data_IF_583347114801
#
_entry.id   IF_583347114801
#
_cell.length_a   1.000
_cell.length_b   1.000
_cell.length_c   1.000
_cell.angle_alpha   90.00
_cell.angle_beta   90.00
_cell.angle_gamma   90.00
#
_symmetry.space_group_name_H-M   'P 1'
#
loop_
_entity.id
_entity.type
_entity.pdbx_description
1 polymer ?
#
# COMPACT_ATOMS: atom_id res chain seq x y z
N UNK A 1 23.11 15.74 -8.58
CA UNK A 1 22.21 14.60 -8.00
C UNK A 1 20.38 14.72 -8.47
N UNK A 2 19.84 15.46 -7.48
CA UNK A 2 18.37 15.86 -7.87
C UNK A 2 17.78 16.28 -9.22
N UNK A 3 18.88 16.76 -10.35
CA UNK A 3 18.69 17.03 -11.43
C UNK A 3 18.41 15.95 -12.19
N UNK A 4 19.77 15.11 -11.94
CA UNK A 4 19.22 13.80 -12.82
C UNK A 4 18.15 12.70 -12.37
N UNK A 5 17.63 12.50 -11.00
CA UNK A 5 16.47 12.30 -10.58
C UNK A 5 15.37 12.70 -11.34
N UNK A 6 15.06 13.84 -11.45
CA UNK A 6 14.00 14.59 -12.03
C UNK A 6 13.69 14.56 -13.38
N UNK A 7 15.00 14.65 -14.57
CA UNK A 7 15.37 13.89 -15.44
C UNK A 7 14.86 12.42 -16.04
N UNK A 8 15.21 11.72 -15.02
CA UNK A 8 14.83 10.13 -15.49
C UNK A 8 14.00 9.48 -14.07
N UNK A 9 12.82 10.52 -13.48
CA UNK A 9 11.91 9.86 -13.23
C UNK A 9 10.96 9.01 -13.16
N UNK A 10 10.49 8.68 -14.55
CA UNK A 10 10.24 7.26 -14.92
C UNK A 10 10.87 6.48 -15.03
N UNK A 11 12.02 6.46 -14.99
CA UNK A 11 12.65 5.39 -15.01
C UNK A 11 13.21 4.95 -13.53
N UNK A 12 12.65 5.90 -13.07
CA UNK A 12 12.85 5.84 -11.14
C UNK A 12 12.29 5.25 -10.54
N UNK A 13 10.69 5.52 -11.15
CA UNK A 13 9.20 4.72 -10.84
C UNK A 13 9.64 3.19 -11.35
N UNK A 14 9.39 3.27 -12.62
CA UNK A 14 9.79 1.91 -13.23
C UNK A 14 10.62 1.07 -12.11
N UNK A 15 12.23 1.04 -12.10
CA UNK A 15 13.01 0.09 -11.21
C UNK A 15 11.96 0.59 -9.81
N UNK A 16 11.56 1.22 -9.08
CA UNK A 16 11.28 1.42 -7.67
C UNK A 16 9.62 0.49 -7.30
N UNK A 17 9.01 0.62 -8.71
CA UNK A 17 8.10 -0.25 -8.56
C UNK A 17 8.17 -1.77 -9.07
N UNK A 18 9.07 -1.88 -9.93
CA UNK A 18 9.53 -3.18 -10.22
C UNK A 18 9.99 -4.10 -9.47
N UNK A 19 11.14 -3.07 -8.10
CA UNK A 19 11.37 -3.94 -6.81
C UNK A 19 10.43 -4.61 -5.77
N UNK A 20 9.49 -3.45 -5.96
CA UNK A 20 7.99 -3.86 -4.87
C UNK A 20 7.70 -4.67 -5.26
N UNK A 21 6.82 -5.29 -6.30
CA UNK A 21 6.58 -6.01 -7.33
C UNK A 21 7.09 -7.50 -7.41
N UNK A 22 8.64 -7.48 -7.26
CA UNK A 22 9.27 -8.84 -7.33
C UNK A 22 9.55 -9.34 -6.36
N UNK A 23 9.62 -8.61 -5.09
CA UNK A 23 9.94 -8.71 -3.79
C UNK A 23 8.24 -9.48 -3.52
N UNK A 24 7.34 -8.49 -3.64
CA UNK A 24 6.06 -9.32 -3.47
C UNK A 24 5.51 -10.43 -4.08
N UNK A 25 5.98 -10.61 -4.98
CA UNK A 25 5.89 -12.10 -6.06
C UNK A 25 6.86 -13.05 -5.52
N UNK A 26 7.94 -12.55 -5.02
CA UNK A 26 8.94 -13.57 -4.35
C UNK A 26 8.64 -14.33 -2.94
N UNK A 27 8.06 -13.78 -2.03
CA UNK A 27 7.52 -13.57 -0.94
C UNK A 27 6.22 -14.60 -1.31
N UNK A 28 5.02 -14.25 -2.06
CA UNK A 28 4.18 -15.07 -2.42
C UNK A 28 4.76 -16.34 -2.81
N UNK A 29 5.41 -16.87 -3.62
CA UNK A 29 6.01 -17.96 -4.18
C UNK A 29 6.71 -18.76 -3.16
N UNK A 30 7.33 -18.25 -2.51
CA UNK A 30 7.83 -18.50 -0.87
C UNK A 30 6.56 -18.67 -0.03
N UNK A 31 5.48 -18.20 0.66
CA UNK A 31 4.91 -18.67 0.85
C UNK A 31 3.92 -19.72 0.98
N UNK A 32 3.80 -19.77 -0.23
CA UNK A 32 2.83 -20.99 -0.88
C UNK A 32 3.50 -22.49 -0.72
N UNK A 33 4.88 -22.22 -0.82
CA UNK A 33 5.45 -23.78 -0.19
C UNK A 33 5.70 -23.88 0.75
N UNK A 34 5.60 -23.18 1.90
CA UNK A 34 5.58 -23.13 3.33
C UNK A 34 4.05 -23.32 3.78
N UNK A 35 3.06 -22.94 3.18
CA UNK A 35 1.49 -23.53 3.45
C UNK A 35 1.59 -25.22 4.19
N UNK A 36 2.58 -25.72 3.54
CA UNK A 36 2.38 -27.24 4.08
C UNK A 36 3.30 -27.84 5.46
N UNK A 37 3.64 -26.49 5.98
CA UNK A 37 4.70 -26.72 7.02
C UNK A 37 3.87 -26.22 8.05
N UNK A 38 3.94 -26.16 9.28
CA UNK A 38 3.68 -25.33 10.97
C UNK A 38 4.18 -24.23 10.40
N UNK A 39 4.94 -23.32 10.01
CA UNK A 39 5.32 -22.01 10.06
C UNK A 39 4.03 -21.22 9.98
N UNK A 40 3.72 -20.97 11.39
CA UNK A 40 3.23 -19.80 11.84
C UNK A 40 3.10 -18.29 10.78
N UNK A 41 4.44 -18.18 10.17
CA UNK A 41 4.43 -16.89 9.45
C UNK A 41 3.95 -16.80 8.27
N UNK A 42 4.26 -17.53 7.49
CA UNK A 42 3.68 -17.97 6.51
C UNK A 42 2.30 -17.08 6.09
N UNK A 43 1.03 -17.04 6.73
CA UNK A 43 -0.25 -16.48 7.02
C UNK A 43 0.20 -14.72 6.96
N UNK A 44 1.00 -14.07 7.96
CA UNK A 44 1.68 -12.89 7.72
C UNK A 44 2.01 -12.94 6.22
N UNK A 45 3.37 -13.23 5.95
CA UNK A 45 3.73 -12.69 4.92
C UNK A 45 2.99 -12.95 3.51
N UNK A 46 1.77 -13.67 3.24
CA UNK A 46 0.78 -13.02 2.62
C UNK A 46 0.19 -11.86 2.44
N UNK A 47 0.29 -11.41 3.41
CA UNK A 47 -0.38 -9.66 3.79
C UNK A 47 1.06 -8.85 3.19
N UNK A 48 2.43 -9.17 3.64
CA UNK A 48 3.53 -8.44 3.04
C UNK A 48 3.80 -8.92 1.27
N UNK A 49 3.58 -9.78 1.23
CA UNK A 49 3.43 -9.87 -0.75
C UNK A 49 2.28 -9.11 -0.90
N UNK A 50 1.20 -9.68 -0.48
CA UNK A 50 0.27 -8.35 -0.95
C UNK A 50 0.76 -6.41 -1.14
N UNK A 51 1.29 -6.31 -0.10
CA UNK A 51 1.66 -4.98 0.17
C UNK A 51 2.67 -4.75 -1.37
N UNK A 52 4.09 -5.64 -1.42
CA UNK A 52 4.60 -5.22 -2.35
C UNK A 52 3.99 -5.59 -3.49
N UNK A 53 3.43 -6.05 -3.67
CA UNK A 53 2.33 -5.98 -5.61
C UNK A 53 2.04 -4.91 -5.41
N UNK A 54 0.99 -4.46 -4.61
CA UNK A 54 0.12 -3.46 -4.62
C UNK A 54 0.63 -1.96 -4.39
N UNK A 55 1.87 -2.23 -3.90
CA UNK A 55 2.42 -0.94 -3.92
C UNK A 55 3.69 -0.66 -4.91
N UNK A 56 3.83 -1.81 -5.76
CA UNK A 56 4.63 -1.56 -7.04
C UNK A 56 3.39 -1.44 -7.93
N UNK A 57 2.46 -1.56 -8.25
CA UNK A 57 1.42 -1.48 -8.98
C UNK A 57 1.14 0.11 -8.33
N UNK A 58 1.23 0.78 -7.68
CA UNK A 58 1.01 1.76 -7.06
C UNK A 58 2.21 3.00 -7.90
N UNK A 59 3.36 2.55 -7.91
CA UNK A 59 4.45 3.32 -8.17
C UNK A 59 4.47 3.31 -9.78
N UNK A 60 3.91 2.17 -10.14
CA UNK A 60 3.72 1.98 -11.96
C UNK A 60 2.75 2.86 -12.39
N UNK A 61 1.77 3.54 -11.48
CA UNK A 61 0.53 4.59 -11.85
C UNK A 61 1.21 5.66 -12.08
N UNK A 62 2.00 6.40 -11.06
CA UNK A 62 2.90 7.33 -10.49
C UNK A 62 3.81 7.12 -12.10
N UNK A 63 4.40 6.45 -12.34
CA UNK A 63 5.21 6.58 -13.98
C UNK A 63 4.25 6.74 -14.72
N UNK A 64 3.05 6.18 -15.20
CA UNK A 64 2.28 6.36 -16.14
C UNK A 64 1.55 7.80 -16.22
N UNK A 65 1.10 8.12 -14.62
CA UNK A 65 1.11 9.68 -14.98
C UNK A 65 1.92 10.42 -15.05
N UNK A 66 3.36 10.69 -15.25
CA UNK A 66 4.36 11.39 -15.58
C UNK A 66 4.63 11.14 -16.98
N UNK A 67 4.44 10.20 -17.57
CA UNK A 67 4.09 9.79 -18.82
C UNK A 67 3.49 10.46 -19.81
N UNK A 68 2.67 10.30 -19.27
CA UNK A 68 0.99 11.51 -20.25
C UNK A 68 1.18 13.05 -19.95
N UNK A 69 1.87 13.51 -19.00
CA UNK A 69 2.30 14.78 -18.44
C UNK A 69 3.04 14.98 -19.67
N UNK A 70 3.97 13.98 -20.50
CA UNK A 70 4.96 14.15 -21.24
C UNK A 70 3.91 14.44 -22.52
N UNK A 71 2.97 14.12 -22.84
CA UNK A 71 1.84 14.25 -23.37
C UNK A 71 2.05 13.23 -24.89
N UNK A 72 2.89 12.19 -24.31
CA UNK A 72 3.42 10.40 -25.12
C UNK A 72 2.32 9.53 -24.98
N UNK A 73 1.15 9.77 -24.64
CA UNK A 73 0.03 8.45 -24.32
C UNK A 73 -1.18 8.22 -24.62
N UNK A 74 -1.33 7.29 -25.03
CA UNK A 74 -3.15 6.78 -25.16
C UNK A 74 -3.61 6.03 -24.11
N UNK A 75 -3.00 6.48 -22.46
CA UNK A 75 -3.65 6.41 -21.42
C UNK A 75 -5.00 5.87 -21.45
N UNK A 76 -5.83 5.60 -20.82
CA UNK A 76 -6.98 5.74 -20.35
C UNK A 76 -6.86 6.30 -19.14
N UNK A 77 -8.06 7.67 -19.52
CA UNK A 77 -8.09 8.35 -18.76
C UNK A 77 -8.34 8.32 -16.98
N UNK A 78 -9.31 6.89 -17.06
CA UNK A 78 -9.48 6.61 -15.37
C UNK A 78 -8.65 5.80 -14.74
N UNK A 79 -7.51 5.38 -15.47
CA UNK A 79 -6.56 5.30 -14.68
C UNK A 79 -5.38 6.15 -14.60
N UNK A 80 -5.64 7.48 -14.83
CA UNK A 80 -4.68 8.39 -14.26
C UNK A 80 -5.51 9.66 -13.67
N UNK A 81 -6.52 8.73 -12.64
CA UNK A 81 -7.62 9.39 -11.65
C UNK A 81 -6.63 9.55 -10.36
N UNK A 82 -6.68 10.49 -9.82
CA UNK A 82 -6.34 10.73 -8.36
C UNK A 82 -6.20 9.51 -7.64
N UNK A 83 -7.47 9.81 -7.96
CA UNK A 83 -8.56 8.51 -6.61
C UNK A 83 -8.28 7.19 -6.95
N UNK A 84 -7.96 6.60 -8.16
CA UNK A 84 -7.20 5.05 -8.24
C UNK A 84 -5.61 5.27 -7.09
N UNK A 85 -4.97 6.25 -7.72
CA UNK A 85 -3.87 6.43 -7.21
C UNK A 85 -4.04 6.59 -5.69
N UNK A 86 -4.73 7.13 -5.00
CA UNK A 86 -5.49 6.95 -3.62
C UNK A 86 -5.37 5.89 -2.57
N UNK A 87 -6.31 4.90 -3.86
CA UNK A 87 -6.95 3.29 -3.49
C UNK A 87 -6.01 2.81 -3.31
N UNK A 88 -4.88 2.63 -4.34
CA UNK A 88 -3.86 1.83 -4.02
C UNK A 88 -2.80 1.39 -2.88
N UNK A 89 -2.48 3.33 -2.80
CA UNK A 89 -2.32 3.68 -1.18
C UNK A 89 -2.50 3.52 -0.33
N UNK A 90 -4.26 3.29 -0.21
CA UNK A 90 -4.44 3.39 1.37
C UNK A 90 -4.53 1.71 1.35
N UNK A 91 -4.65 0.95 0.02
CA UNK A 91 -5.08 -0.50 0.41
C UNK A 91 -3.61 -0.82 0.63
N UNK A 92 -2.07 -0.38 -0.06
CA UNK A 92 -1.01 -1.52 0.11
C UNK A 92 -0.86 -0.96 1.81
N UNK A 93 -0.99 0.46 2.27
CA UNK A 93 -0.72 0.61 3.71
C UNK A 93 -1.65 -0.54 4.76
N UNK A 94 -2.97 -0.90 4.22
CA UNK A 94 -3.73 -1.71 5.03
C UNK A 94 -3.33 -3.09 4.84
N UNK A 95 -2.58 -3.52 3.56
CA UNK A 95 -1.72 -4.65 3.71
C UNK A 95 -0.52 -5.09 5.02
N UNK A 96 -0.12 -3.57 5.43
CA UNK A 96 1.29 -3.74 5.33
C UNK A 96 0.71 -3.68 7.50
N UNK A 97 -0.12 -2.80 7.82
CA UNK A 97 -0.55 -3.03 9.25
C UNK A 97 -1.18 -4.33 9.32
N UNK A 98 -1.92 -4.70 8.10
CA UNK A 98 -2.47 -6.50 8.48
C UNK A 98 -1.33 -7.38 8.99
N UNK A 99 -0.16 -6.98 7.93
CA UNK A 99 1.23 -7.76 8.26
C UNK A 99 1.64 -7.98 9.14
N UNK A 100 2.01 -6.83 10.01
CA UNK A 100 2.68 -6.18 11.62
C UNK A 100 1.97 -6.75 12.67
N UNK A 101 1.09 -6.89 12.36
CA UNK A 101 -0.38 -7.22 13.54
C UNK A 101 -0.41 -8.40 13.26
N UNK A 102 -0.37 -9.15 12.45
CA UNK A 102 -0.44 -10.99 12.25
C UNK A 102 0.90 -11.27 12.71
N UNK A 103 2.12 -10.44 11.98
CA UNK A 103 3.57 -10.84 12.55
C UNK A 103 3.61 -10.84 14.86
N UNK A 104 3.21 -9.61 15.15
CA UNK A 104 3.02 -9.71 16.51
C UNK A 104 2.80 -10.54 17.41
N UNK A 105 1.26 -11.28 16.64
CA UNK A 105 0.97 -12.21 16.93
C UNK A 105 1.22 -13.99 16.78
N UNK A 106 2.03 -14.02 16.05
CA UNK A 106 2.64 -15.24 15.33
C UNK A 106 3.89 -15.77 16.38
N UNK A 107 4.51 -14.45 16.55
CA UNK A 107 5.63 -14.35 17.33
C UNK A 107 5.68 -15.10 19.15
N UNK A 108 4.24 -14.88 19.30
CA UNK A 108 4.03 -15.46 20.79
C UNK A 108 4.19 -16.64 20.71
N UNK A 109 4.39 -17.44 22.00
CA UNK A 109 5.51 -18.83 21.94
C UNK A 109 3.98 -19.29 22.37
N UNK A 110 2.94 -19.18 22.65
CA UNK A 110 1.57 -19.96 22.98
C UNK A 110 0.30 -19.35 22.61
N UNK A 111 -0.09 -19.98 21.41
CA UNK A 111 -1.00 -19.66 20.98
C UNK A 111 -2.31 -20.86 20.59
N UNK A 112 -3.24 -20.75 21.97
CA UNK A 112 -4.31 -21.32 21.47
C UNK A 112 -5.13 -20.96 20.52
N UNK A 113 -6.42 -21.57 20.34
CA UNK A 113 -7.54 -21.20 18.92
C UNK A 113 -8.11 -19.93 19.29
N UNK A 114 -8.07 -19.40 20.84
CA UNK A 114 -8.71 -18.56 20.98
C UNK A 114 -7.94 -17.35 20.49
N UNK A 115 -6.96 -17.01 20.57
CA UNK A 115 -5.97 -16.30 20.80
C UNK A 115 -5.67 -16.07 18.76
N UNK A 116 -5.87 -17.08 18.31
CA UNK A 116 -5.91 -16.66 16.64
C UNK A 116 -6.67 -16.15 16.68
N UNK A 117 -8.03 -16.20 16.90
CA UNK A 117 -9.11 -15.35 16.44
C UNK A 117 -9.44 -14.03 17.03
N UNK A 118 -8.68 -13.99 18.01
CA UNK A 118 -8.24 -12.45 18.83
C UNK A 118 -6.77 -11.56 18.41
N UNK A 119 -6.14 -12.51 17.37
CA UNK A 119 -5.38 -12.13 16.58
C UNK A 119 -5.87 -11.51 15.40
N UNK A 120 -6.93 -12.11 14.81
CA UNK A 120 -8.01 -11.78 13.94
C UNK A 120 -8.51 -10.26 13.99
N UNK A 121 -9.41 -10.53 15.27
CA UNK A 121 -10.02 -9.08 15.57
C UNK A 121 -9.29 -8.09 16.23
N UNK A 122 -7.86 -8.05 16.56
CA UNK A 122 -7.14 -6.85 16.58
C UNK A 122 -6.98 -6.20 15.32
N UNK A 123 -6.21 -7.21 14.29
CA UNK A 123 -5.84 -6.71 12.43
C UNK A 123 -7.04 -5.76 12.08
N UNK A 124 -8.05 -6.53 12.49
CA UNK A 124 -9.50 -5.60 12.00
C UNK A 124 -9.85 -4.12 12.70
N UNK A 125 -9.60 -4.47 13.97
CA UNK A 125 -9.70 -3.12 15.05
C UNK A 125 -8.35 -2.42 14.51
N UNK A 126 -6.83 -2.94 14.23
CA UNK A 126 -6.39 -1.73 13.99
C UNK A 126 -6.16 -1.02 12.52
N UNK A 127 -7.13 -1.77 11.50
CA UNK A 127 -6.95 -1.77 10.23
C UNK A 127 -8.08 -0.43 10.30
N UNK A 128 -9.70 -0.71 11.23
CA UNK A 128 -10.25 0.10 11.16
C UNK A 128 -10.03 1.53 11.74
N UNK A 129 -9.62 1.32 13.02
CA UNK A 129 -8.64 2.35 13.73
C UNK A 129 -8.09 3.05 12.46
N UNK A 130 -7.00 2.61 12.10
CA UNK A 130 -6.14 3.54 10.62
C UNK A 130 -7.11 4.02 9.59
N UNK A 131 -7.91 3.67 9.34
CA UNK A 131 -8.69 3.86 8.42
C UNK A 131 -9.88 5.26 8.90
N UNK A 132 -10.15 5.13 10.21
CA UNK A 132 -10.83 6.08 10.80
C UNK A 132 -10.37 7.20 10.98
N UNK A 133 -8.91 6.76 11.14
CA UNK A 133 -8.09 8.25 12.22
C UNK A 133 -7.42 8.76 10.58
N UNK A 134 -7.19 8.22 9.53
CA UNK A 134 -6.87 8.85 7.95
C UNK A 134 -8.13 9.60 7.80
N UNK A 135 -9.23 9.06 7.48
CA UNK A 135 -10.80 9.54 7.04
C UNK A 135 -11.17 10.04 8.02
N UNK A 136 -10.89 10.20 9.26
CA UNK A 136 -10.92 11.72 9.97
C UNK A 136 -9.65 12.69 9.63
N UNK A 137 -8.97 12.59 9.11
CA UNK A 137 -7.75 13.54 8.76
C UNK A 137 -7.60 14.38 7.44
N UNK A 138 -8.26 13.44 6.64
CA UNK A 138 -8.73 14.20 5.13
C UNK A 138 -10.29 14.73 5.35
N UNK A 139 -10.98 13.88 6.07
CA UNK A 139 -12.59 15.05 6.71
C UNK A 139 -11.86 16.49 7.38
N UNK A 140 -10.89 16.54 8.35
CA UNK A 140 -10.62 17.77 8.98
C UNK A 140 -9.50 18.89 7.69
N UNK A 141 -9.04 18.67 6.49
CA UNK A 141 -8.23 18.78 6.15
C UNK A 141 -9.42 19.57 4.84
N UNK A 142 -10.44 19.01 4.51
CA UNK A 142 -11.44 19.54 3.69
C UNK A 142 -12.23 20.33 4.26
N UNK A 143 -12.43 20.43 5.28
CA UNK A 143 -13.17 21.25 6.00
C UNK A 143 -12.03 22.48 6.31
N UNK A 144 -10.93 22.61 6.44
CA UNK A 144 -9.71 23.46 6.15
C UNK A 144 -9.80 24.84 4.72
N UNK A 145 -9.81 23.84 3.95
CA UNK A 145 -9.15 24.02 2.84
C UNK A 145 -10.41 24.06 1.35
N UNK A 146 -11.69 23.92 2.64
CA UNK A 146 -12.94 24.21 1.03
C UNK A 146 -12.34 25.54 0.13
N UNK A 147 -12.60 25.50 -1.24
CA UNK A 147 -13.67 24.67 -1.75
C UNK A 147 -12.94 23.77 -2.91
N UNK A 148 -12.17 23.65 -3.07
CA UNK A 148 -10.88 23.13 -4.34
C UNK A 148 -11.08 21.32 -3.92
N UNK A 149 -11.10 20.52 -5.21
CA UNK A 149 -11.31 18.96 -5.56
C UNK A 149 -9.78 18.72 -5.55
N UNK A 150 -9.04 19.22 -6.09
CA UNK A 150 -7.34 18.95 -6.38
C UNK A 150 -6.96 19.07 -5.38
N UNK A 151 -6.18 20.01 -3.95
CA UNK A 151 -6.09 20.10 -2.80
C UNK A 151 -6.46 19.39 -1.94
N UNK A 152 -7.94 19.14 -2.06
CA UNK A 152 -7.98 17.79 -0.79
C UNK A 152 -7.53 16.43 -1.46
N UNK A 153 -7.70 16.04 -2.43
CA UNK A 153 -6.87 14.92 -2.75
C UNK A 153 -5.94 14.65 -2.57
N UNK A 154 -4.66 15.42 -2.62
CA UNK A 154 -3.31 15.96 -2.43
C UNK A 154 -2.80 15.88 -1.06
N UNK A 155 -3.85 16.47 -0.43
CA UNK A 155 -3.53 16.88 1.10
C UNK A 155 -3.81 15.26 1.91
N UNK A 156 -4.69 14.54 1.30
CA UNK A 156 -4.94 13.06 1.60
C UNK A 156 -4.06 12.18 1.05
N UNK A 157 -3.22 12.48 0.24
CA UNK A 157 -2.25 11.83 0.13
C UNK A 157 -0.80 12.01 0.52
N UNK A 158 -0.49 12.65 0.59
CA UNK A 158 0.17 13.12 2.11
C UNK A 158 0.47 12.59 2.94
N UNK A 159 -0.93 12.91 3.42
CA UNK A 159 -1.53 12.18 4.94
C UNK A 159 -1.44 10.62 5.01
N UNK A 160 -2.10 10.10 3.53
CA UNK A 160 -1.40 8.52 3.62
C UNK A 160 0.11 8.33 3.90
N UNK A 161 0.92 9.03 2.95
CA UNK A 161 2.44 8.40 3.03
C UNK A 161 3.01 9.05 4.43
N UNK A 162 2.78 9.63 5.45
CA UNK A 162 3.46 9.88 6.43
C UNK A 162 2.82 10.07 7.94
#
# INVERSE_FOLDING_TARGET
>A
MAEFFARNIVVVYFFYGLAFFSMGLAIWLASARFRTSEFRLAGALLFLAGFGIVHGLQEWHDMFVHIDQGGASNIPGWLLLPEVHLVHLVLSFLLLVFFGIRLLYANRREIDDDQAKNGNRLALLGAGAFLALWGLSVIATWLVYRPERLPMINAADVLARY
#
